data_IF_439217855724
#
_entry.id   IF_439217855724
#
_cell.length_a   1.000
_cell.length_b   1.000
_cell.length_c   1.000
_cell.angle_alpha   90.00
_cell.angle_beta   90.00
_cell.angle_gamma   90.00
#
_symmetry.space_group_name_H-M   'P 1'
#
loop_
_entity.id
_entity.type
_entity.pdbx_description
1 polymer ?
#
# COMPACT_ATOMS: atom_id res chain seq x y z
N UNK A 1 9.10 30.66 -15.54
CA UNK A 1 10.40 29.57 -15.45
C UNK A 1 9.60 28.36 -15.07
N UNK A 2 10.05 27.33 -15.21
CA UNK A 2 9.51 26.03 -14.79
C UNK A 2 10.89 24.98 -14.19
N UNK A 3 10.22 24.26 -13.12
CA UNK A 3 11.13 22.89 -12.62
C UNK A 3 10.06 22.00 -12.74
N UNK A 4 10.45 20.33 -12.54
CA UNK A 4 9.80 19.24 -12.26
C UNK A 4 10.75 18.44 -11.35
N UNK A 5 9.93 17.79 -10.77
CA UNK A 5 10.44 16.38 -9.89
C UNK A 5 9.44 15.77 -9.99
N UNK A 6 9.64 14.31 -8.98
CA UNK A 6 8.61 13.51 -8.04
C UNK A 6 8.16 14.25 -7.20
N UNK A 7 7.37 13.94 -6.01
CA UNK A 7 7.36 13.76 -4.74
C UNK A 7 8.42 13.48 -3.66
N UNK A 8 8.74 13.71 -2.51
CA UNK A 8 9.92 13.44 -1.90
C UNK A 8 11.19 13.37 -2.71
N UNK A 9 11.38 14.04 -4.10
CA UNK A 9 12.90 13.94 -4.28
C UNK A 9 12.99 15.43 -4.66
N UNK A 10 14.34 15.65 -4.84
CA UNK A 10 15.12 16.79 -4.68
C UNK A 10 15.59 17.72 -6.14
N UNK A 11 15.37 18.71 -6.33
CA UNK A 11 15.56 19.38 -7.85
C UNK A 11 16.77 20.52 -7.38
N UNK A 12 18.06 19.94 -8.39
CA UNK A 12 19.14 21.21 -8.41
C UNK A 12 19.41 21.86 -9.09
N UNK A 13 18.92 23.36 -9.51
CA UNK A 13 19.45 23.88 -10.88
C UNK A 13 20.48 25.14 -10.25
N UNK A 14 21.23 25.00 -11.66
CA UNK A 14 22.63 25.18 -11.43
C UNK A 14 22.15 26.86 -12.21
N UNK A 15 22.84 28.07 -11.54
CA UNK A 15 22.79 29.57 -12.36
C UNK A 15 22.65 29.38 -13.84
N UNK A 16 23.63 28.73 -14.44
CA UNK A 16 23.57 28.24 -16.15
C UNK A 16 22.08 27.87 -16.87
N UNK A 17 21.24 27.38 -15.74
CA UNK A 17 20.15 27.25 -16.42
C UNK A 17 18.96 27.64 -14.88
N UNK A 18 18.71 28.30 -14.60
CA UNK A 18 18.42 28.74 -12.99
C UNK A 18 17.59 30.38 -14.00
N UNK A 19 17.03 30.73 -12.86
CA UNK A 19 15.83 31.55 -13.54
C UNK A 19 15.79 33.21 -14.36
N UNK A 20 17.27 33.30 -14.03
CA UNK A 20 17.97 33.94 -15.23
C UNK A 20 18.13 34.46 -16.46
N UNK A 21 18.11 32.68 -16.75
CA UNK A 21 18.29 32.34 -17.96
C UNK A 21 17.72 33.30 -18.94
N UNK A 22 16.77 32.79 -19.15
CA UNK A 22 15.21 33.65 -20.14
C UNK A 22 15.05 35.58 -19.42
N UNK A 23 15.05 35.73 -18.17
CA UNK A 23 15.24 37.24 -17.97
C UNK A 23 15.80 38.25 -18.43
N UNK A 24 15.83 39.26 -19.02
CA UNK A 24 16.81 40.53 -19.27
C UNK A 24 16.48 41.82 -18.70
N UNK A 25 18.12 42.08 -18.49
CA UNK A 25 18.82 42.91 -17.83
C UNK A 25 18.28 44.60 -17.97
N UNK A 26 17.57 45.06 -19.27
CA UNK A 26 17.89 45.93 -19.54
C UNK A 26 18.91 46.45 -20.39
N UNK A 27 19.71 48.00 -20.37
CA UNK A 27 20.39 48.78 -20.70
C UNK A 27 21.23 48.32 -20.41
N UNK A 28 21.40 48.60 -18.09
CA UNK A 28 21.91 49.02 -17.22
C UNK A 28 22.94 47.56 -16.98
N UNK A 29 22.54 46.25 -17.45
CA UNK A 29 22.70 45.00 -17.00
C UNK A 29 22.03 44.71 -15.59
N UNK A 30 22.46 43.39 -15.47
CA UNK A 30 22.18 42.95 -14.01
C UNK A 30 23.66 43.44 -13.07
N UNK A 31 22.97 43.90 -11.44
CA UNK A 31 23.78 44.40 -10.48
C UNK A 31 24.79 42.68 -10.17
N UNK A 32 25.90 42.91 -10.40
CA UNK A 32 27.39 42.37 -10.01
C UNK A 32 27.41 41.84 -8.81
N UNK A 33 25.99 41.80 -7.78
CA UNK A 33 26.27 40.85 -6.17
C UNK A 33 25.06 39.78 -6.42
N UNK A 34 24.59 39.98 -7.72
CA UNK A 34 23.43 38.59 -7.59
C UNK A 34 22.42 39.38 -8.26
N UNK A 35 21.10 39.38 -9.23
CA UNK A 35 20.19 40.13 -9.34
C UNK A 35 18.93 39.54 -8.85
N UNK A 36 18.99 38.24 -8.42
CA UNK A 36 17.66 38.29 -7.73
C UNK A 36 18.12 38.51 -6.09
N UNK A 37 17.00 39.50 -5.55
CA UNK A 37 16.76 40.36 -4.52
C UNK A 37 15.91 39.68 -3.93
N UNK A 38 14.62 39.76 -4.14
CA UNK A 38 13.24 38.32 -3.30
C UNK A 38 13.19 37.73 -3.82
N UNK A 39 12.46 36.95 -3.08
CA UNK A 39 11.50 35.54 -3.29
C UNK A 39 10.34 35.03 -1.90
N UNK A 40 9.31 35.07 -2.47
CA UNK A 40 8.01 34.71 -1.59
C UNK A 40 7.60 33.61 -2.39
N UNK A 41 6.30 32.46 -1.42
CA UNK A 41 5.41 31.90 -1.57
C UNK A 41 4.48 32.60 -2.41
N UNK A 42 4.03 31.46 -3.21
CA UNK A 42 2.29 32.08 -3.82
C UNK A 42 3.00 32.66 -5.35
N UNK A 43 2.23 33.24 -6.31
CA UNK A 43 1.84 34.07 -7.23
C UNK A 43 1.52 35.60 -6.82
N UNK A 44 2.41 36.17 -6.62
CA UNK A 44 1.87 37.99 -6.33
C UNK A 44 2.29 38.31 -7.26
N UNK A 45 1.39 39.84 -7.17
CA UNK A 45 1.36 40.87 -8.28
C UNK A 45 2.38 42.08 -7.92
N UNK A 46 3.37 41.90 -7.08
CA UNK A 46 4.39 42.73 -6.68
C UNK A 46 5.48 42.13 -6.57
N UNK A 47 6.27 43.46 -6.50
CA UNK A 47 8.00 42.46 -5.54
C UNK A 47 8.36 42.77 -4.48
N UNK A 48 8.97 41.32 -4.22
CA UNK A 48 8.82 41.22 -2.70
C UNK A 48 10.40 41.60 -2.81
N UNK A 49 10.87 42.11 -1.05
CA UNK A 49 12.20 41.70 -0.74
C UNK A 49 12.25 40.66 0.34
N UNK A 50 13.67 40.24 0.18
CA UNK A 50 14.63 39.14 0.88
C UNK A 50 14.00 37.74 0.77
N UNK A 51 14.59 36.57 1.72
CA UNK A 51 13.75 35.64 1.70
C UNK A 51 15.21 34.85 0.52
N UNK A 52 16.10 35.70 -0.14
CA UNK A 52 16.90 34.79 -1.19
C UNK A 52 18.51 34.45 -0.10
N UNK A 53 18.57 32.84 -0.64
CA UNK A 53 19.68 32.14 0.32
C UNK A 53 18.90 31.38 1.16
N UNK A 54 17.50 31.51 1.89
CA UNK A 54 16.51 31.09 2.74
C UNK A 54 16.15 30.37 2.15
N UNK A 55 15.81 29.55 3.10
CA UNK A 55 14.44 28.69 3.08
C UNK A 55 12.87 29.39 2.78
N UNK A 56 12.35 28.98 1.96
CA UNK A 56 10.65 29.65 1.66
C UNK A 56 10.11 28.25 1.56
N UNK A 57 9.28 28.10 2.60
CA UNK A 57 8.18 26.81 2.09
C UNK A 57 6.95 27.47 1.56
N UNK A 58 6.82 26.51 0.26
CA UNK A 58 5.40 25.66 -0.46
C UNK A 58 4.47 24.99 0.13
N UNK A 59 3.75 24.84 -0.73
CA UNK A 59 2.74 23.71 -0.16
C UNK A 59 3.05 22.54 -0.28
N UNK A 60 3.74 21.57 -1.25
CA UNK A 60 4.20 20.46 -1.40
C UNK A 60 6.01 19.84 -1.06
N UNK A 61 6.80 21.76 -0.75
CA UNK A 61 8.01 21.54 -0.48
C UNK A 61 8.55 22.80 -0.29
N UNK A 62 9.80 23.30 -0.28
CA UNK A 62 10.38 24.25 0.08
C UNK A 62 11.01 24.41 -1.08
N UNK A 63 11.32 26.11 -1.40
CA UNK A 63 13.05 26.35 -2.16
C UNK A 63 13.62 27.10 -1.20
N UNK A 64 15.03 27.06 -1.55
CA UNK A 64 15.99 28.13 -1.20
C UNK A 64 16.66 28.68 -3.02
N UNK A 65 16.45 29.92 -3.27
CA UNK A 65 16.68 30.83 -4.70
C UNK A 65 17.84 31.63 -4.53
N UNK A 66 19.03 31.24 -4.70
CA UNK A 66 20.09 32.20 -4.74
C UNK A 66 20.18 33.36 -5.55
N UNK A 67 21.19 34.41 -4.92
CA UNK A 67 21.05 35.60 -5.83
C UNK A 67 21.35 35.70 -7.33
N UNK A 68 22.04 34.46 -7.64
CA UNK A 68 22.74 34.08 -9.21
C UNK A 68 22.05 33.46 -9.31
N UNK A 69 20.25 33.33 -9.37
CA UNK A 69 19.31 32.44 -9.76
C UNK A 69 19.34 31.08 -10.02
N UNK A 70 20.46 30.12 -9.03
CA UNK A 70 20.47 28.54 -9.01
C UNK A 70 19.25 28.88 -7.97
N UNK A 71 18.78 27.50 -8.18
CA UNK A 71 17.87 26.92 -7.12
C UNK A 71 17.93 26.04 -6.42
N UNK A 72 17.77 25.19 -5.44
CA UNK A 72 17.05 23.69 -4.96
C UNK A 72 15.78 24.10 -4.55
N UNK A 73 15.02 22.76 -4.82
CA UNK A 73 13.57 22.46 -4.61
C UNK A 73 13.57 21.17 -3.71
N UNK A 74 13.22 21.04 -2.55
CA UNK A 74 13.20 19.96 -1.77
C UNK A 74 10.97 19.73 -1.96
N UNK A 75 10.66 18.42 -2.58
CA UNK A 75 9.81 17.82 -1.95
C UNK A 75 9.65 17.29 -1.15
N UNK A 76 7.86 17.43 -0.43
CA UNK A 76 7.86 16.41 0.39
C UNK A 76 7.73 14.92 0.47
N UNK A 77 7.69 13.76 0.85
CA UNK A 77 7.22 12.77 0.47
C UNK A 77 5.26 13.00 1.16
N UNK A 78 4.94 12.01 0.09
CA UNK A 78 3.30 11.63 0.12
C UNK A 78 2.83 13.28 0.33
N UNK A 79 3.38 14.07 -0.19
CA UNK A 79 2.78 15.48 -0.40
C UNK A 79 1.60 16.04 -1.30
N UNK A 80 1.48 15.41 -2.79
CA UNK A 80 0.52 15.22 -3.56
C UNK A 80 -0.17 13.83 -3.50
N UNK A 81 -1.57 13.47 -3.97
CA UNK A 81 -2.59 12.81 -4.06
C UNK A 81 -2.72 12.85 -5.83
N UNK A 82 -2.17 13.86 -6.27
CA UNK A 82 -2.26 13.86 -8.06
C UNK A 82 -1.31 14.70 -8.47
N UNK A 83 -0.70 14.94 -9.62
CA UNK A 83 0.39 15.73 -10.06
C UNK A 83 -0.37 17.14 -9.75
N UNK A 84 0.72 18.44 -9.03
CA UNK A 84 0.64 19.60 -8.37
C UNK A 84 1.30 20.77 -9.12
N UNK A 85 1.42 21.71 -8.42
CA UNK A 85 2.28 22.62 -8.46
C UNK A 85 2.31 23.28 -7.47
N UNK A 86 4.04 24.18 -7.18
CA UNK A 86 3.96 25.27 -6.32
C UNK A 86 4.58 26.21 -7.27
N UNK A 87 4.16 27.19 -7.01
CA UNK A 87 4.63 28.63 -7.56
C UNK A 87 5.15 29.40 -6.18
N UNK A 88 6.45 30.07 -6.84
CA UNK A 88 7.02 30.92 -5.95
C UNK A 88 7.10 32.17 -6.89
N UNK A 89 7.31 33.68 -6.81
CA UNK A 89 7.51 34.96 -7.17
C UNK A 89 8.65 35.13 -6.61
N UNK A 90 10.09 35.51 -7.56
CA UNK A 90 10.82 36.03 -7.67
C UNK A 90 11.05 37.87 -7.77
N UNK A 91 11.65 38.40 -7.28
CA UNK A 91 12.33 39.80 -7.82
C UNK A 91 13.40 40.13 -8.16
N UNK A 92 14.09 40.26 -9.71
CA UNK A 92 15.17 41.06 -9.75
C UNK A 92 15.46 42.30 -9.74
N UNK A 93 16.44 42.58 -9.92
CA UNK A 93 16.99 43.78 -10.00
C UNK A 93 18.24 44.30 -10.73
N UNK A 94 18.15 45.36 -11.55
CA UNK A 94 19.16 45.87 -12.57
C UNK A 94 20.68 46.44 -12.22
N UNK A 95 21.56 46.80 -12.56
CA UNK A 95 22.52 48.16 -12.04
C UNK A 95 22.17 49.02 -11.61
N UNK A 96 21.18 49.92 -11.79
CA UNK A 96 20.54 51.32 -11.46
C UNK A 96 19.73 51.26 -10.17
N UNK A 97 19.16 50.24 -10.18
CA UNK A 97 18.02 49.89 -9.42
C UNK A 97 16.70 49.36 -9.26
N UNK A 98 16.04 49.61 -10.49
CA UNK A 98 14.66 49.16 -11.25
C UNK A 98 14.14 47.72 -10.69
N UNK A 99 13.08 47.37 -10.57
CA UNK A 99 12.91 46.17 -9.94
C UNK A 99 11.55 45.86 -10.77
N UNK A 100 11.56 43.99 -11.37
CA UNK A 100 10.72 43.22 -11.65
C UNK A 100 10.60 42.25 -10.97
N UNK A 101 9.26 41.51 -11.28
CA UNK A 101 8.96 40.25 -10.94
C UNK A 101 8.55 39.06 -11.84
N UNK A 102 8.87 38.06 -11.44
CA UNK A 102 8.11 37.15 -12.47
C UNK A 102 8.51 35.61 -11.32
N UNK A 103 7.71 34.52 -12.25
CA UNK A 103 7.59 33.29 -10.97
C UNK A 103 8.45 32.46 -11.33
N UNK A 104 8.63 31.00 -10.57
CA UNK A 104 9.20 29.84 -10.93
C UNK A 104 8.41 28.69 -10.57
N UNK A 105 7.59 27.93 -11.60
CA UNK A 105 6.90 27.07 -11.06
C UNK A 105 7.28 25.61 -11.08
N UNK A 106 7.23 24.76 -10.11
CA UNK A 106 7.66 23.59 -9.80
C UNK A 106 6.90 22.80 -9.59
N UNK A 107 6.91 21.72 -11.12
CA UNK A 107 5.65 20.75 -10.84
C UNK A 107 6.10 19.66 -9.97
N UNK A 108 5.29 19.13 -9.30
CA UNK A 108 5.40 17.93 -8.56
C UNK A 108 4.51 16.76 -8.65
N UNK A 109 5.08 15.85 -9.45
CA UNK A 109 4.45 14.91 -9.93
C UNK A 109 4.35 13.45 -8.80
N UNK A 110 3.20 13.22 -8.78
CA UNK A 110 2.40 12.18 -7.88
C UNK A 110 3.11 10.71 -8.17
N UNK A 111 3.97 9.76 -6.77
CA UNK A 111 4.10 8.86 -7.47
C UNK A 111 3.34 7.23 -7.18
N UNK A 112 2.96 7.31 -7.88
CA UNK A 112 1.69 5.73 -8.10
C UNK A 112 2.55 4.20 -7.08
N UNK A 113 2.39 4.35 -5.75
CA UNK A 113 3.04 3.08 -5.26
C UNK A 113 2.28 1.61 -5.09
N UNK A 114 0.94 2.18 -5.27
CA UNK A 114 0.05 1.06 -5.53
C UNK A 114 -0.45 -0.46 -6.44
N UNK A 115 0.60 -2.04 -6.04
CA UNK A 115 0.32 -2.68 -6.88
C UNK A 115 -1.19 -3.03 -7.51
N UNK A 116 -1.39 -3.87 -8.91
CA UNK A 116 -2.66 -4.41 -9.13
C UNK A 116 -3.28 -5.15 -8.02
N UNK A 117 -4.07 -5.33 -7.67
CA UNK A 117 -5.16 -6.13 -6.69
C UNK A 117 -5.04 -7.83 -6.74
N UNK A 118 -4.30 -8.27 -5.52
CA UNK A 118 -4.62 -9.46 -5.76
C UNK A 118 -5.14 -10.21 -4.77
N UNK A 119 -6.08 -11.11 -5.67
CA UNK A 119 -7.22 -12.00 -4.28
C UNK A 119 -6.52 -13.71 -4.69
N UNK A 120 -6.80 -14.31 -3.77
CA UNK A 120 -6.24 -15.90 -3.48
C UNK A 120 -7.21 -16.68 -2.93
N UNK A 121 -7.03 -17.85 -2.79
CA UNK A 121 -8.09 -18.23 -2.15
C UNK A 121 -7.48 -19.65 -1.08
N UNK A 122 -7.61 -20.27 0.33
CA UNK A 122 -7.12 -21.30 0.73
C UNK A 122 -8.80 -21.89 1.34
N UNK A 123 -8.54 -23.34 1.80
CA UNK A 123 -9.55 -24.25 2.07
C UNK A 123 -9.60 -24.58 3.55
N UNK A 124 -10.47 -24.74 3.83
CA UNK A 124 -10.74 -25.11 5.15
C UNK A 124 -10.77 -26.61 5.88
N UNK A 125 -10.61 -27.00 4.50
CA UNK A 125 -10.45 -28.70 4.57
C UNK A 125 -9.16 -29.02 5.17
N UNK A 126 -8.20 -28.11 5.02
CA UNK A 126 -6.60 -28.24 5.51
C UNK A 126 -6.54 -28.10 6.73
N UNK A 127 -7.59 -27.28 7.36
CA UNK A 127 -7.48 -27.31 9.20
C UNK A 127 -7.68 -28.38 9.96
N UNK A 128 -7.07 -28.51 11.03
CA UNK A 128 -7.27 -29.57 12.39
C UNK A 128 -8.64 -29.74 12.27
N UNK A 129 -9.22 -31.39 11.43
CA UNK A 129 -10.38 -31.71 11.79
C UNK A 129 -11.47 -31.43 10.31
N UNK A 130 -10.74 -30.84 9.87
CA UNK A 130 -10.84 -30.87 7.75
C UNK A 130 -11.07 -31.78 7.46
N UNK A 131 -11.73 -32.09 6.48
CA UNK A 131 -11.62 -33.19 5.01
C UNK A 131 -10.34 -33.81 4.37
N UNK A 132 -9.62 -32.65 4.18
CA UNK A 132 -7.71 -33.02 3.62
C UNK A 132 -6.71 -32.44 4.57
N UNK A 133 -7.43 -32.65 5.99
CA UNK A 133 -6.24 -31.86 6.82
C UNK A 133 -4.85 -31.66 6.75
N UNK A 134 -3.86 -30.56 6.73
CA UNK A 134 -2.42 -30.37 6.20
C UNK A 134 -2.46 -30.09 4.92
N UNK A 135 -3.35 -29.94 4.32
CA UNK A 135 -3.36 -29.16 2.94
C UNK A 135 -4.47 -28.08 2.66
N UNK A 136 -3.85 -27.12 2.12
CA UNK A 136 -4.88 -26.42 1.03
C UNK A 136 -5.24 -24.93 1.71
N UNK A 137 -4.95 -24.88 3.43
CA UNK A 137 -4.79 -23.88 4.42
C UNK A 137 -3.99 -23.00 3.59
N UNK A 138 -2.48 -23.28 2.97
CA UNK A 138 -1.81 -22.47 3.03
C UNK A 138 -1.56 -21.43 1.56
N UNK A 139 -1.58 -20.30 1.50
CA UNK A 139 -1.23 -19.70 0.27
C UNK A 139 0.30 -19.03 0.42
N UNK A 140 0.69 -19.33 -0.90
CA UNK A 140 2.06 -18.74 -1.13
C UNK A 140 2.01 -17.54 -2.40
N UNK A 141 2.50 -16.45 -2.37
CA UNK A 141 2.30 -15.73 -3.66
C UNK A 141 3.71 -14.81 -3.74
N UNK A 142 3.19 -13.55 -4.69
CA UNK A 142 3.99 -12.39 -4.82
C UNK A 142 3.10 -11.69 -5.37
N UNK A 143 3.47 -10.48 -4.67
CA UNK A 143 2.85 -8.69 -5.01
C UNK A 143 3.59 -8.24 -6.01
N UNK A 144 3.10 -7.91 -7.20
CA UNK A 144 4.27 -7.69 -8.29
C UNK A 144 4.16 -5.90 -7.72
N UNK A 145 5.12 -5.82 -7.20
CA UNK A 145 5.21 -4.00 -7.05
C UNK A 145 5.85 -3.66 -8.13
N UNK A 146 5.82 -2.16 -8.39
CA UNK A 146 6.32 -1.18 -9.06
C UNK A 146 7.95 -1.14 -8.98
N UNK A 147 8.18 -0.76 -9.85
CA UNK A 147 9.85 -0.97 -10.28
C UNK A 147 10.29 0.05 -9.03
N UNK A 148 11.53 0.48 -8.35
CA UNK A 148 11.71 0.85 -7.20
C UNK A 148 11.36 0.91 -6.36
N UNK A 149 9.99 0.19 -5.84
CA UNK A 149 9.00 -0.27 -4.83
C UNK A 149 9.61 -1.17 -4.17
N UNK A 150 9.01 -1.00 -2.71
CA UNK A 150 9.60 -1.69 -1.94
C UNK A 150 8.32 -2.61 -0.90
N UNK A 151 8.40 -3.57 -0.41
CA UNK A 151 7.16 -3.96 1.15
C UNK A 151 7.81 -3.51 2.26
N UNK A 152 6.91 -2.53 2.97
CA UNK A 152 7.68 -3.15 4.11
C UNK A 152 7.52 -4.06 4.86
N UNK A 153 8.37 -5.01 5.49
CA UNK A 153 8.18 -6.52 5.74
C UNK A 153 7.53 -6.91 6.80
N UNK A 154 6.66 -7.34 7.15
CA UNK A 154 5.47 -8.38 8.04
C UNK A 154 5.82 -9.77 8.41
N UNK A 155 6.57 -9.63 9.63
CA UNK A 155 6.37 -11.25 10.37
C UNK A 155 5.05 -11.71 11.16
N UNK A 156 4.46 -12.80 11.48
CA UNK A 156 3.80 -12.83 11.60
C UNK A 156 2.29 -11.83 12.29
N UNK A 157 2.58 -10.98 11.09
CA UNK A 157 0.77 -10.58 11.11
C UNK A 157 -0.37 -11.37 11.37
N UNK A 158 -1.25 -10.93 11.90
CA UNK A 158 -2.89 -11.40 12.06
C UNK A 158 -4.10 -10.76 11.31
N UNK A 159 -4.65 -11.70 10.91
CA UNK A 159 -6.22 -11.64 10.41
C UNK A 159 -7.01 -12.18 10.96
N UNK A 160 -8.47 -11.86 10.89
CA UNK A 160 -9.53 -12.26 11.67
C UNK A 160 -9.58 -13.73 11.14
N UNK A 161 -9.31 -14.81 10.73
CA UNK A 161 -9.23 -16.20 10.66
C UNK A 161 -7.85 -16.95 10.29
N UNK A 162 -6.78 -15.73 9.92
CA UNK A 162 -5.16 -16.45 9.51
C UNK A 162 -4.53 -15.39 10.47
N UNK A 163 -3.13 -16.04 9.79
CA UNK A 163 -1.74 -15.06 9.95
C UNK A 163 -1.31 -15.22 8.49
N UNK A 164 -0.25 -14.13 8.17
CA UNK A 164 0.45 -13.52 7.09
C UNK A 164 1.60 -13.17 7.41
N UNK A 165 2.95 -13.04 6.59
CA UNK A 165 4.10 -12.83 6.43
C UNK A 165 4.47 -12.13 4.78
N UNK A 166 4.82 -10.86 4.90
CA UNK A 166 5.43 -10.30 3.33
C UNK A 166 6.56 -9.97 3.65
N UNK A 167 7.47 -10.31 2.46
CA UNK A 167 8.84 -9.68 2.43
C UNK A 167 9.06 -8.53 2.18
N UNK A 168 10.55 -7.91 1.39
CA UNK A 168 10.52 -6.11 1.34
C UNK A 168 10.04 -6.79 -0.40
N UNK A 169 10.70 -7.83 -0.91
CA UNK A 169 10.34 -8.40 -2.18
C UNK A 169 8.74 -8.41 -2.92
N UNK A 170 8.01 -8.55 -2.02
CA UNK A 170 6.11 -8.28 -2.28
C UNK A 170 6.27 -10.01 -2.24
N UNK A 171 6.96 -11.03 -1.73
CA UNK A 171 6.65 -12.37 -1.29
C UNK A 171 5.94 -12.50 -0.45
N UNK A 172 4.51 -13.16 -0.13
CA UNK A 172 4.27 -13.09 1.34
C UNK A 172 3.29 -14.50 1.19
N UNK A 173 3.17 -15.13 2.31
CA UNK A 173 2.43 -16.36 2.91
C UNK A 173 1.35 -16.17 3.37
N UNK A 174 0.24 -16.55 3.15
CA UNK A 174 -1.25 -16.72 4.22
C UNK A 174 -1.52 -18.06 4.49
N UNK A 175 -1.59 -18.22 5.69
CA UNK A 175 -1.72 -19.05 6.45
C UNK A 175 -3.34 -19.50 7.23
N UNK A 176 -4.18 -19.93 6.84
CA UNK A 176 -5.53 -20.18 7.67
C UNK A 176 -5.18 -20.81 9.01
N UNK A 177 -5.89 -20.28 9.75
CA UNK A 177 -5.74 -20.77 11.51
C UNK A 177 -7.42 -21.25 12.17
N UNK A 178 -7.83 -20.76 11.67
CA UNK A 178 -9.68 -20.79 12.21
C UNK A 178 -10.33 -21.19 11.01
N UNK A 179 -11.33 -22.08 11.02
CA UNK A 179 -12.70 -22.18 10.29
C UNK A 179 -13.02 -20.78 9.79
N UNK A 180 -13.96 -20.11 9.11
CA UNK A 180 -14.66 -19.31 9.04
C UNK A 180 -16.53 -19.82 8.76
N UNK A 181 -17.52 -18.75 9.01
CA UNK A 181 -19.02 -19.27 8.95
C UNK A 181 -19.32 -18.84 7.96
N UNK A 182 -19.83 -20.00 6.65
CA UNK A 182 -20.15 -19.47 5.61
C UNK A 182 -19.04 -19.67 4.27
N UNK A 183 -19.88 -19.85 3.48
CA UNK A 183 -18.98 -19.89 1.72
C UNK A 183 -18.40 -18.81 1.38
N UNK A 184 -17.32 -19.20 1.09
CA UNK A 184 -16.52 -17.63 -0.05
C UNK A 184 -16.70 -16.76 1.07
N UNK A 185 -15.74 -16.46 2.42
CA UNK A 185 -16.20 -15.97 3.09
C UNK A 185 -14.08 -15.39 2.75
N UNK A 186 -14.47 -13.77 3.13
CA UNK A 186 -13.25 -13.05 2.55
C UNK A 186 -11.79 -12.62 3.90
N UNK A 187 -11.08 -13.26 3.63
CA UNK A 187 -9.88 -12.81 4.88
C UNK A 187 -9.15 -11.46 4.20
N UNK A 188 -8.80 -10.00 4.45
CA UNK A 188 -7.68 -9.17 4.09
C UNK A 188 -6.27 -9.27 5.15
N UNK A 189 -5.55 -8.93 5.09
CA UNK A 189 -4.56 -8.61 5.32
C UNK A 189 -3.57 -6.83 4.24
N UNK A 190 -3.63 -5.73 5.00
CA UNK A 190 -3.19 -5.10 4.88
C UNK A 190 -1.05 -4.78 4.66
N UNK A 191 -1.08 -4.27 3.75
CA UNK A 191 0.53 -3.94 4.02
C UNK A 191 0.51 -2.73 3.37
N UNK A 192 2.53 -1.95 3.82
CA UNK A 192 3.27 -0.48 2.78
C UNK A 192 3.89 -0.78 2.25
N UNK A 193 4.02 -0.08 0.86
CA UNK A 193 4.24 -0.24 -0.05
C UNK A 193 5.54 1.44 0.51
N UNK A 194 6.80 1.24 -0.20
CA UNK A 194 7.66 2.61 -0.31
C UNK A 194 8.47 2.89 -1.47
N UNK A 195 8.48 4.03 -1.57
CA UNK A 195 10.19 4.03 -2.60
C UNK A 195 11.63 4.74 -1.65
N UNK A 196 12.24 5.41 -2.22
CA UNK A 196 13.89 5.54 -1.39
C UNK A 196 13.53 7.29 -1.12
N UNK A 197 12.53 7.71 -1.51
CA UNK A 197 12.40 8.96 -0.88
C UNK A 197 11.30 8.90 -0.06
N UNK A 198 10.65 8.05 0.69
CA UNK A 198 9.89 7.65 1.50
C UNK A 198 8.32 8.00 1.10
N UNK A 199 8.21 7.96 0.00
CA UNK A 199 6.34 8.28 -0.09
C UNK A 199 6.13 6.58 0.03
N UNK A 200 4.86 6.78 0.40
CA UNK A 200 4.33 5.05 0.83
C UNK A 200 2.90 5.15 1.09
N UNK A 201 2.38 4.01 0.69
CA UNK A 201 0.83 3.86 0.56
C UNK A 201 0.81 2.68 0.82
N UNK A 202 -0.60 2.19 1.47
CA UNK A 202 -0.86 1.29 2.08
C UNK A 202 -1.90 0.33 1.00
N UNK A 203 -1.69 -0.87 0.98
CA UNK A 203 -2.33 -1.85 0.13
C UNK A 203 -3.14 -3.17 0.79
N UNK A 204 -4.03 -3.91 0.08
CA UNK A 204 -4.42 -4.85 0.26
C UNK A 204 -4.23 -6.11 -0.27
N UNK A 205 -4.34 -7.60 0.24
CA UNK A 205 -4.34 -8.65 -0.43
C UNK A 205 -5.37 -9.38 0.10
N UNK A 206 -6.81 -9.97 -0.70
CA UNK A 206 -7.54 -10.62 -0.32
C UNK A 206 -7.93 -11.88 -0.35
N UNK A 207 -8.09 -12.66 0.51
CA UNK A 207 -7.75 -13.86 0.64
C UNK A 207 -9.23 -14.43 0.61
N UNK A 208 -9.83 -15.62 -0.23
CA UNK A 208 -11.21 -16.28 -0.28
C UNK A 208 -10.89 -17.14 0.18
N UNK A 209 -11.87 -17.81 1.45
CA UNK A 209 -11.85 -19.30 1.94
C UNK A 209 -13.05 -19.78 1.76
N UNK A 210 -12.67 -21.61 1.03
CA UNK A 210 -13.60 -22.32 0.45
C UNK A 210 -13.97 -22.85 1.89
N UNK A 211 -15.19 -22.91 1.92
CA UNK A 211 -15.80 -23.82 3.29
C UNK A 211 -15.36 -25.11 2.66
N UNK A 212 -15.63 -26.06 3.78
CA UNK A 212 -15.17 -27.42 4.11
C UNK A 212 -16.54 -27.92 4.93
N UNK A 213 -17.65 -28.36 3.91
CA UNK A 213 -18.80 -29.05 4.39
C UNK A 213 -18.72 -30.26 4.51
N UNK A 214 -19.48 -30.69 5.15
CA UNK A 214 -19.46 -32.42 6.10
C UNK A 214 -20.14 -32.89 4.96
N UNK A 215 -19.73 -34.40 5.13
CA UNK A 215 -20.01 -35.77 3.83
C UNK A 215 -20.51 -36.58 5.00
N UNK A 216 -21.93 -36.60 4.90
CA UNK A 216 -22.25 -38.07 5.95
C UNK A 216 -22.35 -39.11 4.74
N UNK A 217 -21.63 -40.52 5.21
CA UNK A 217 -21.75 -41.38 5.09
C UNK A 217 -22.75 -42.39 5.57
N UNK A 218 -23.69 -43.49 4.60
CA UNK A 218 -24.47 -44.18 5.39
C UNK A 218 -23.95 -45.46 6.51
N UNK A 219 -24.90 -45.31 7.10
CA UNK A 219 -24.74 -46.43 8.37
C UNK A 219 -25.30 -47.75 8.30
N UNK A 220 -24.95 -48.70 8.44
CA UNK A 220 -25.67 -49.93 8.96
C UNK A 220 -25.48 -50.58 10.54
N UNK A 221 -26.88 -50.92 11.03
CA UNK A 221 -26.99 -51.73 11.75
C UNK A 221 -28.12 -52.94 12.01
N UNK A 222 -27.47 -53.86 12.53
CA UNK A 222 -28.46 -54.57 12.46
C UNK A 222 -28.75 -55.58 14.03
N UNK A 223 -29.99 -56.18 14.08
CA UNK A 223 -30.80 -56.60 15.13
C UNK A 223 -31.22 -58.03 15.06
N UNK A 224 -31.30 -59.17 15.75
CA UNK A 224 -31.41 -60.55 15.79
C UNK A 224 -33.03 -60.23 16.46
N UNK A 225 -33.74 -60.97 15.60
CA UNK A 225 -34.88 -61.21 16.51
C UNK A 225 -35.45 -61.76 17.18
N UNK A 226 -36.10 -61.61 18.47
CA UNK A 226 -36.47 -62.59 19.73
C UNK A 226 -34.75 -62.63 20.43
N UNK A 227 -33.70 -61.64 20.13
CA UNK A 227 -32.42 -61.32 21.04
C UNK A 227 -32.64 -60.56 22.39
N UNK A 228 -32.12 -61.01 23.60
CA UNK A 228 -32.27 -60.14 24.84
C UNK A 228 -30.71 -60.16 24.98
N UNK A 229 -30.67 -58.67 25.90
CA UNK A 229 -31.42 -57.78 25.69
C UNK A 229 -31.35 -57.37 23.65
N UNK A 230 -32.23 -56.01 23.56
CA UNK A 230 -32.45 -56.19 21.96
C UNK A 230 -32.38 -54.87 21.97
N UNK A 231 -31.77 -53.97 22.49
CA UNK A 231 -31.19 -52.31 21.79
C UNK A 231 -30.10 -52.69 20.95
N UNK A 232 -30.32 -51.91 20.01
CA UNK A 232 -29.04 -51.41 19.15
C UNK A 232 -28.74 -50.26 19.41
N UNK A 233 -27.17 -49.26 19.20
CA UNK A 233 -26.74 -48.50 20.22
C UNK A 233 -25.65 -48.57 18.69
N UNK A 234 -25.55 -47.05 18.29
CA UNK A 234 -24.77 -46.49 17.18
C UNK A 234 -24.21 -45.16 17.56
N UNK A 235 -23.72 -44.56 16.46
CA UNK A 235 -22.78 -43.56 16.75
C UNK A 235 -22.94 -43.37 15.50
N UNK A 236 -23.55 -42.63 14.48
CA UNK A 236 -23.82 -42.02 12.68
C UNK A 236 -22.24 -40.67 12.36
N UNK A 237 -21.96 -40.10 13.62
CA UNK A 237 -21.00 -38.93 13.53
C UNK A 237 -19.56 -39.50 13.39
N UNK A 238 -19.00 -40.43 14.33
CA UNK A 238 -18.07 -40.94 14.88
C UNK A 238 -17.60 -42.38 14.58
N UNK A 239 -19.28 -43.45 13.73
CA UNK A 239 -18.79 -44.85 13.92
C UNK A 239 -18.17 -45.52 15.03
N UNK A 240 -17.96 -46.83 14.71
CA UNK A 240 -17.05 -47.60 15.70
C UNK A 240 -17.97 -48.07 16.83
N UNK A 241 -19.27 -48.23 17.17
CA UNK A 241 -20.29 -48.61 18.29
C UNK A 241 -20.93 -50.10 17.37
N UNK A 242 -20.65 -50.51 15.64
CA UNK A 242 -21.19 -51.26 15.55
C UNK A 242 -20.20 -51.54 13.90
N UNK A 243 -20.79 -52.56 14.40
CA UNK A 243 -19.63 -53.30 12.40
C UNK A 243 -20.09 -52.42 10.98
N UNK A 244 -21.21 -52.13 10.90
CA UNK A 244 -21.75 -50.99 9.61
C UNK A 244 -21.24 -49.47 10.26
N UNK A 245 -21.17 -49.08 10.86
CA UNK A 245 -20.76 -47.43 11.64
C UNK A 245 -19.65 -47.02 10.45
N UNK A 246 -19.83 -46.42 10.21
CA UNK A 246 -18.58 -45.24 9.47
C UNK A 246 -18.74 -44.21 9.88
N UNK A 247 -17.49 -43.28 10.11
CA UNK A 247 -17.20 -41.84 10.51
C UNK A 247 -17.79 -41.18 9.11
N UNK A 248 -18.22 -40.15 9.78
CA UNK A 248 -18.27 -38.92 9.08
C UNK A 248 -17.41 -38.03 8.80
N UNK A 249 -17.15 -37.35 7.92
CA UNK A 249 -16.12 -36.02 7.58
C UNK A 249 -17.27 -34.80 8.13
N UNK A 250 -16.92 -34.44 9.31
CA UNK A 250 -17.51 -33.20 9.74
C UNK A 250 -17.23 -32.00 9.46
N UNK A 251 -16.13 -31.99 8.49
CA UNK A 251 -15.48 -30.15 7.88
C UNK A 251 -15.17 -30.00 9.25
N UNK A 252 -14.57 -28.48 8.68
CA UNK A 252 -13.31 -27.99 10.11
C UNK A 252 -14.58 -27.28 10.83
N UNK A 253 -15.66 -26.81 10.37
CA UNK A 253 -16.45 -26.11 11.56
C UNK A 253 -17.16 -27.31 13.10
N UNK A 254 -17.14 -29.02 12.48
CA UNK A 254 -17.66 -29.47 13.08
C UNK A 254 -19.12 -29.86 12.69
N UNK A 255 -19.63 -30.75 12.41
CA UNK A 255 -21.26 -31.27 12.13
C UNK A 255 -21.78 -31.32 13.45
N UNK A 256 -23.32 -31.07 13.54
CA UNK A 256 -23.93 -32.10 14.50
C UNK A 256 -25.46 -32.25 13.30
N UNK A 257 -25.82 -33.68 14.42
CA UNK A 257 -27.25 -34.31 13.99
C UNK A 257 -28.00 -32.93 14.05
N UNK A 258 -29.05 -32.44 13.10
CA UNK A 258 -30.18 -31.43 13.40
C UNK A 258 -31.57 -32.34 13.23
N UNK A 259 -31.43 -33.01 12.77
CA UNK A 259 -32.67 -34.18 12.42
C UNK A 259 -32.89 -35.31 11.97
N UNK A 260 -33.56 -35.89 12.35
CA UNK A 260 -33.75 -37.76 12.48
C UNK A 260 -35.05 -38.31 11.88
#
# INVERSE_FOLDING_TARGET
DTGSLSEGGVLSVLAADGVLTNDTAGADGWVNTGAVVGVVSGDTATNSAGGVGGRIDGQYGYITLNADGSYTYVSTADAVTADAQDVFTYTVRDADGDLSHSTLTINVANVNLTPAPITNTVNESGLAGGSTAGTGHTVTDTVNLPSEVKAVPVTNGSTQYGTFSIDEDGHYTYTLTKPSNGDNVEDTFSYTTKDAQGNSTTNTVTITIIDDAPVAKPDTNSITEDSVPNPVSGNVLTGGVSSGDTADTQGADKANVSGV
#
